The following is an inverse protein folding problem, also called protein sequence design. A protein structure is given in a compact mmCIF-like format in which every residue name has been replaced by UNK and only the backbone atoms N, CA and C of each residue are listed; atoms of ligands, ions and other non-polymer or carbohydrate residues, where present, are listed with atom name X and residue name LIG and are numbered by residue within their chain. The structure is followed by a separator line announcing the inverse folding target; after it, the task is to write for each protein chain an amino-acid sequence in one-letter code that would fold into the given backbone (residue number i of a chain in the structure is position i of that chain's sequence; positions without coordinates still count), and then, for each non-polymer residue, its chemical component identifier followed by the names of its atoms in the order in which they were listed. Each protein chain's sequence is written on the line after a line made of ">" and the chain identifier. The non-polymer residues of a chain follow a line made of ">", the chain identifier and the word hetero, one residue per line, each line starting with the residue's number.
data_IF_738584404760
#
_entry.id   IF_738584404760
#
_cell.length_a   1.000
_cell.length_b   1.000
_cell.length_c   1.000
_cell.angle_alpha   90.00
_cell.angle_beta   90.00
_cell.angle_gamma   90.00
#
_symmetry.space_group_name_H-M   'P 1'
#
loop_
_entity.id
_entity.type
_entity.pdbx_description
1 polymer ?
#
# COMPACT_ATOMS: atom_id res chain seq x y z
N UNK A 1 -10.37 -37.59 27.59
CA UNK A 1 -9.28 -38.86 27.04
C UNK A 1 -10.03 -39.51 25.84
N UNK A 2 -9.90 -39.16 24.71
CA UNK A 2 -10.08 -39.76 23.35
C UNK A 2 -9.34 -40.19 22.82
N UNK A 3 -9.25 -41.60 22.09
CA UNK A 3 -8.14 -42.35 21.78
C UNK A 3 -8.31 -42.34 19.87
N UNK A 4 -7.70 -41.93 18.97
CA UNK A 4 -7.47 -41.95 17.90
C UNK A 4 -7.01 -43.67 17.24
N UNK A 5 -7.96 -44.21 16.56
CA UNK A 5 -7.36 -45.47 15.39
C UNK A 5 -6.75 -45.41 14.48
N UNK A 6 -5.36 -45.98 14.27
CA UNK A 6 -4.53 -45.86 13.09
C UNK A 6 -5.05 -46.45 11.84
N UNK A 7 -5.10 -45.57 10.84
CA UNK A 7 -4.60 -46.92 9.49
C UNK A 7 -5.05 -46.06 7.95
N UNK A 8 -4.16 -45.91 7.68
CA UNK A 8 -4.36 -45.42 6.27
C UNK A 8 -2.61 -45.83 5.72
N UNK A 9 -2.59 -46.70 4.58
CA UNK A 9 -1.21 -47.79 4.30
C UNK A 9 -1.09 -46.87 3.52
N UNK A 10 0.58 -46.40 3.22
CA UNK A 10 0.80 -45.77 1.57
C UNK A 10 1.09 -47.13 0.32
N UNK A 11 0.41 -46.39 -0.15
CA UNK A 11 0.27 -46.96 -1.94
C UNK A 11 1.11 -46.96 -2.83
N UNK A 12 2.62 -47.43 -2.89
CA UNK A 12 3.33 -46.45 -3.77
C UNK A 12 2.72 -46.89 -5.42
N UNK A 13 3.00 -45.83 -5.89
CA UNK A 13 3.07 -46.14 -7.50
C UNK A 13 4.01 -45.19 -7.80
N UNK A 14 5.35 -45.65 -8.46
CA UNK A 14 6.02 -45.17 -9.25
C UNK A 14 5.66 -44.10 -10.56
N UNK A 15 5.86 -42.71 -10.43
CA UNK A 15 5.91 -42.33 -12.03
C UNK A 15 7.05 -42.50 -12.71
N UNK A 16 6.66 -42.83 -13.68
CA UNK A 16 7.66 -42.49 -14.91
C UNK A 16 8.34 -41.31 -15.39
N UNK A 17 9.37 -41.13 -15.68
CA UNK A 17 9.78 -39.32 -16.28
C UNK A 17 8.92 -39.32 -17.47
N UNK A 18 7.61 -38.46 -17.65
CA UNK A 18 7.03 -38.20 -18.57
C UNK A 18 8.68 -37.21 -19.00
N UNK A 19 8.33 -37.07 -20.52
CA UNK A 19 8.95 -35.39 -21.08
C UNK A 19 9.02 -34.55 -20.70
N UNK A 20 9.83 -33.51 -20.76
CA UNK A 20 10.06 -32.15 -20.60
C UNK A 20 8.87 -31.53 -21.53
N UNK A 21 7.82 -30.92 -21.00
CA UNK A 21 7.13 -30.06 -21.78
C UNK A 21 7.89 -28.77 -21.23
N UNK A 22 8.12 -28.10 -22.46
CA UNK A 22 8.55 -26.90 -22.72
C UNK A 22 8.04 -25.33 -21.48
N UNK A 23 8.78 -25.08 -20.75
CA UNK A 23 8.10 -24.16 -19.52
C UNK A 23 7.25 -22.61 -20.33
N UNK A 24 5.80 -23.33 -19.89
CA UNK A 24 5.03 -22.25 -20.64
C UNK A 24 6.07 -20.78 -19.39
N UNK A 25 6.24 -20.07 -20.52
CA UNK A 25 6.88 -18.70 -19.76
C UNK A 25 5.56 -17.92 -19.41
N UNK A 26 5.88 -17.80 -17.77
CA UNK A 26 5.33 -17.03 -17.74
C UNK A 26 5.23 -15.51 -18.03
N UNK A 27 4.02 -15.44 -18.75
CA UNK A 27 3.36 -13.98 -19.30
C UNK A 27 3.96 -12.78 -18.19
N UNK A 28 4.92 -12.01 -18.23
CA UNK A 28 4.72 -11.14 -17.10
C UNK A 28 4.17 -10.29 -17.58
N UNK A 29 3.09 -10.62 -16.56
CA UNK A 29 1.53 -9.09 -16.23
C UNK A 29 2.55 -8.22 -15.83
N UNK A 30 2.99 -7.44 -17.16
CA UNK A 30 3.11 -5.69 -17.27
C UNK A 30 1.85 -5.28 -16.54
N UNK A 31 1.91 -4.74 -15.12
CA UNK A 31 0.89 -3.82 -14.83
C UNK A 31 0.61 -2.63 -15.89
N UNK A 32 -0.32 -1.70 -15.19
CA UNK A 32 -0.07 -0.65 -16.32
C UNK A 32 0.60 0.13 -15.32
N UNK A 33 1.20 1.10 -16.62
CA UNK A 33 1.94 2.00 -16.53
C UNK A 33 1.33 3.51 -16.50
N UNK A 34 2.08 4.54 -15.59
CA UNK A 34 1.54 5.78 -15.54
C UNK A 34 3.11 6.83 -15.35
N UNK A 35 2.74 7.79 -16.15
CA UNK A 35 3.97 8.52 -15.86
C UNK A 35 4.00 9.97 -14.97
N UNK A 36 4.66 9.92 -14.11
CA UNK A 36 4.19 11.02 -12.69
C UNK A 36 4.50 12.36 -13.59
N UNK A 37 3.64 13.05 -13.35
CA UNK A 37 3.20 13.99 -13.80
C UNK A 37 3.74 15.58 -12.50
N UNK A 38 3.33 15.02 -11.88
CA UNK A 38 3.58 16.16 -10.34
C UNK A 38 4.66 15.48 -9.47
N UNK A 39 5.52 14.40 -9.84
CA UNK A 39 6.46 14.40 -8.51
C UNK A 39 7.51 13.94 -9.31
N UNK A 40 8.79 14.08 -8.50
CA UNK A 40 10.35 13.90 -9.44
C UNK A 40 10.44 12.01 -8.89
N UNK A 41 10.93 11.41 -9.57
CA UNK A 41 11.29 9.78 -9.37
C UNK A 41 12.73 9.86 -8.04
N UNK A 42 13.34 10.47 -8.11
CA UNK A 42 14.36 10.48 -7.43
C UNK A 42 14.43 10.80 -6.29
N UNK A 43 13.04 11.51 -5.30
CA UNK A 43 12.90 12.04 -4.02
C UNK A 43 11.33 11.51 -3.65
N UNK A 44 11.06 11.76 -2.45
CA UNK A 44 9.89 11.30 -2.12
C UNK A 44 9.38 12.82 -2.56
N UNK A 45 7.93 12.68 -2.75
CA UNK A 45 7.40 13.46 -3.58
C UNK A 45 6.69 15.11 -2.35
N UNK A 46 6.80 14.31 -0.95
CA UNK A 46 6.58 15.21 -0.08
C UNK A 46 7.58 15.82 0.38
N UNK A 47 8.99 15.61 0.01
CA UNK A 47 9.89 16.72 0.17
C UNK A 47 10.21 17.45 -1.02
N UNK A 48 9.46 17.36 -1.85
CA UNK A 48 9.38 18.68 -3.04
C UNK A 48 8.70 19.66 -2.74
N UNK A 49 7.80 19.76 -1.49
CA UNK A 49 6.25 20.87 -0.77
C UNK A 49 7.30 21.36 -0.14
N UNK A 50 7.62 22.96 -0.07
CA UNK A 50 7.35 23.36 1.27
C UNK A 50 6.45 23.81 2.15
N UNK A 51 6.87 22.79 3.35
CA UNK A 51 5.66 23.19 4.67
C UNK A 51 6.19 24.20 5.63
N UNK A 52 4.88 24.63 6.28
CA UNK A 52 4.52 25.56 7.91
C UNK A 52 3.76 25.06 8.23
N UNK A 53 3.74 25.71 9.80
CA UNK A 53 3.27 25.30 10.82
C UNK A 53 1.94 26.38 10.96
N UNK A 54 0.72 25.96 10.86
CA UNK A 54 -0.45 26.72 10.81
C UNK A 54 -0.88 25.93 12.21
N UNK A 55 -2.25 27.19 11.93
CA UNK A 55 -3.43 26.71 13.50
C UNK A 55 -4.67 26.61 12.64
N UNK A 56 -5.40 26.04 13.00
CA UNK A 56 -6.54 25.83 12.06
C UNK A 56 -7.56 25.74 13.07
N UNK A 57 -8.44 26.94 13.02
CA UNK A 57 -9.30 27.75 14.01
C UNK A 57 -10.67 27.07 13.20
N UNK A 58 -12.16 26.91 13.64
CA UNK A 58 -13.32 27.04 13.43
C UNK A 58 -14.49 27.56 14.77
N UNK A 59 -14.85 28.90 13.93
CA UNK A 59 -15.80 29.69 14.85
C UNK A 59 -17.20 29.39 14.47
N UNK A 60 -17.97 29.78 15.56
CA UNK A 60 -19.34 30.09 15.49
C UNK A 60 -19.86 31.06 14.66
N UNK A 61 -21.28 31.47 14.70
CA UNK A 61 -21.71 33.06 14.38
C UNK A 61 -21.00 33.85 15.39
N UNK A 62 -21.26 33.36 16.97
CA UNK A 62 -20.63 34.39 18.07
C UNK A 62 -19.45 34.19 18.33
N UNK A 63 -18.35 34.00 17.69
CA UNK A 63 -16.83 34.32 17.74
C UNK A 63 -16.59 33.02 18.36
N UNK A 64 -17.26 32.20 18.80
CA UNK A 64 -16.85 30.62 19.51
C UNK A 64 -15.99 30.27 18.93
N UNK A 65 -14.96 29.60 19.38
CA UNK A 65 -14.13 28.55 18.84
C UNK A 65 -14.68 27.00 18.93
N UNK A 66 -14.98 26.18 18.14
CA UNK A 66 -15.33 24.94 17.89
C UNK A 66 -14.58 24.09 17.55
N UNK A 67 -13.84 24.33 17.06
CA UNK A 67 -12.27 23.59 17.04
C UNK A 67 -11.11 24.53 16.57
N UNK A 68 -10.12 23.51 17.19
CA UNK A 68 -9.17 24.48 17.16
C UNK A 68 -8.11 22.96 16.87
N UNK A 69 -6.65 23.26 16.19
CA UNK A 69 -5.67 21.92 16.07
C UNK A 69 -4.35 23.17 15.78
N UNK A 70 -3.46 23.25 16.73
CA UNK A 70 -2.08 23.86 16.17
C UNK A 70 -1.21 23.30 15.99
N UNK A 71 0.24 23.72 15.47
CA UNK A 71 0.94 23.12 14.72
C UNK A 71 0.90 22.28 13.65
N UNK A 72 -0.28 21.97 12.85
CA UNK A 72 -0.67 21.52 11.40
C UNK A 72 0.38 22.07 10.68
N UNK A 73 0.94 20.80 10.12
CA UNK A 73 1.69 21.01 8.67
C UNK A 73 0.97 21.29 7.87
N UNK A 74 0.84 22.15 6.64
CA UNK A 74 0.26 22.97 5.23
C UNK A 74 1.74 22.65 4.53
N UNK A 75 0.99 22.70 3.07
CA UNK A 75 1.51 23.50 2.31
C UNK A 75 1.57 25.27 2.24
N UNK A 76 2.73 25.44 1.90
CA UNK A 76 3.35 26.95 2.16
C UNK A 76 2.16 27.54 1.23
N UNK A 77 2.47 27.21 -0.04
CA UNK A 77 1.76 27.54 -1.20
C UNK A 77 -0.02 27.61 -1.24
N UNK A 78 -0.36 26.88 -0.02
CA UNK A 78 -2.09 26.99 0.26
C UNK A 78 -2.50 28.24 0.74
N UNK A 79 -3.19 28.82 0.32
CA UNK A 79 -3.86 30.60 1.05
C UNK A 79 -4.84 30.14 2.60
N UNK A 80 -4.22 31.80 2.96
CA UNK A 80 -4.62 31.02 4.26
C UNK A 80 -6.36 31.60 4.55
#
# INVERSE_FOLDING_TARGET
>A
MIQLKPGLRPSSLAAKPGARGKGRGKKKNNGLRFERVFSDPKCAPFDQIEWEKRTAEITDDSGKVIFKQENIEVPKSWSA
#
